data_IF_024150496819
#
_entry.id   IF_024150496819
#
_cell.length_a   1.000
_cell.length_b   1.000
_cell.length_c   1.000
_cell.angle_alpha   90.00
_cell.angle_beta   90.00
_cell.angle_gamma   90.00
#
_symmetry.space_group_name_H-M   'P 1'
#
loop_
_entity.id
_entity.type
_entity.pdbx_description
1 polymer ?
#
# COMPACT_ATOMS: atom_id res chain seq x y z
N UNK A 1 24.33 -26.61 -20.60
CA UNK A 1 23.02 -27.64 -19.78
C UNK A 1 22.74 -27.05 -18.17
N UNK A 2 23.67 -28.08 -17.63
CA UNK A 2 23.59 -27.41 -16.05
C UNK A 2 23.20 -26.06 -15.26
N UNK A 3 23.56 -25.27 -15.80
CA UNK A 3 23.39 -23.78 -15.39
C UNK A 3 22.17 -22.86 -15.97
N UNK A 4 21.76 -23.57 -16.86
CA UNK A 4 20.83 -22.94 -17.70
C UNK A 4 19.20 -23.50 -16.40
N UNK A 5 19.21 -24.75 -16.31
CA UNK A 5 18.13 -24.98 -15.36
C UNK A 5 17.96 -24.05 -14.18
N UNK A 6 19.27 -23.88 -13.58
CA UNK A 6 19.73 -22.91 -12.42
C UNK A 6 19.35 -21.72 -12.71
N UNK A 7 19.10 -21.20 -13.47
CA UNK A 7 19.23 -19.23 -14.33
C UNK A 7 17.78 -19.34 -14.16
N UNK A 8 17.02 -20.79 -15.12
CA UNK A 8 15.54 -20.72 -14.65
C UNK A 8 14.72 -20.99 -13.54
N UNK A 9 15.43 -21.35 -12.64
CA UNK A 9 14.98 -21.89 -11.18
C UNK A 9 14.70 -20.31 -10.33
N UNK A 10 16.04 -19.80 -10.50
CA UNK A 10 16.09 -18.13 -10.04
C UNK A 10 15.63 -17.43 -10.17
N UNK A 11 15.36 -17.10 -11.83
CA UNK A 11 13.97 -16.58 -12.72
C UNK A 11 12.73 -16.50 -12.02
N UNK A 12 12.33 -17.75 -11.63
CA UNK A 12 11.38 -18.14 -10.56
C UNK A 12 10.85 -17.51 -9.33
N UNK A 13 12.07 -16.97 -8.80
CA UNK A 13 12.08 -17.10 -7.31
C UNK A 13 11.82 -15.69 -7.16
N UNK A 14 12.32 -15.14 -8.31
CA UNK A 14 11.82 -13.23 -8.78
C UNK A 14 10.75 -12.52 -8.45
N UNK A 15 9.88 -13.44 -8.54
CA UNK A 15 8.41 -12.72 -8.47
C UNK A 15 8.05 -12.98 -6.70
N UNK A 16 8.30 -13.66 -5.99
CA UNK A 16 8.09 -14.04 -4.37
C UNK A 16 8.30 -13.17 -3.79
N UNK A 17 9.51 -11.89 -4.01
CA UNK A 17 10.22 -11.21 -3.30
C UNK A 17 9.57 -9.71 -3.69
N UNK A 18 7.73 -9.81 -3.94
CA UNK A 18 7.28 -8.40 -3.89
C UNK A 18 7.22 -7.91 -2.74
N UNK A 19 7.83 -6.35 -2.12
CA UNK A 19 8.15 -5.79 -1.13
C UNK A 19 6.84 -5.39 -1.14
N UNK A 20 6.15 -4.98 -0.41
CA UNK A 20 4.48 -4.70 -0.02
C UNK A 20 5.15 -2.86 0.23
N UNK A 21 5.28 -2.13 -1.09
CA UNK A 21 5.73 -0.54 -1.01
C UNK A 21 4.46 -0.18 -1.14
N UNK A 22 3.98 1.14 -0.19
CA UNK A 22 3.43 1.94 -0.76
C UNK A 22 4.32 3.44 -1.28
N UNK A 23 3.26 3.87 -2.22
CA UNK A 23 3.84 5.49 -2.46
C UNK A 23 2.98 6.30 -1.56
N UNK A 24 3.67 7.40 -1.26
CA UNK A 24 3.29 8.75 -0.33
C UNK A 24 3.19 9.43 -1.57
N UNK A 25 2.04 10.25 -1.74
CA UNK A 25 0.94 10.73 -0.32
C UNK A 25 -0.14 9.06 -0.93
N UNK A 26 -0.83 8.39 0.28
CA UNK A 26 -1.68 7.67 -0.05
C UNK A 26 -3.02 8.16 -0.55
N UNK A 27 -3.58 9.16 0.34
CA UNK A 27 -4.52 10.03 -0.04
C UNK A 27 -4.27 11.56 -0.94
N UNK A 28 -4.12 11.99 -1.92
CA UNK A 28 -4.06 13.24 -2.34
C UNK A 28 -5.04 14.16 -1.79
N UNK A 29 -4.45 15.42 -1.66
CA UNK A 29 -5.89 16.43 -1.20
C UNK A 29 -6.24 16.84 -0.20
N UNK A 30 -6.98 17.65 0.02
CA UNK A 30 -7.19 18.48 1.38
C UNK A 30 -7.71 17.40 2.59
N UNK A 31 -7.53 16.68 2.84
CA UNK A 31 -7.56 15.57 4.04
C UNK A 31 -6.97 15.95 5.63
N UNK A 32 -6.95 17.32 6.08
CA UNK A 32 -6.37 17.50 7.45
C UNK A 32 -6.61 17.29 8.33
N UNK A 33 -6.03 16.99 9.38
CA UNK A 33 -6.16 16.44 11.03
C UNK A 33 -6.68 15.10 10.86
N UNK A 34 -6.50 14.34 10.54
CA UNK A 34 -6.51 12.77 10.26
C UNK A 34 -6.56 11.91 11.62
N UNK A 35 -8.00 11.70 12.15
CA UNK A 35 -7.94 10.63 12.61
C UNK A 35 -8.39 9.33 12.09
N UNK A 36 -7.77 8.07 12.67
CA UNK A 36 -8.15 7.05 11.85
C UNK A 36 -8.19 5.62 13.20
N UNK A 37 -9.52 4.73 12.99
CA UNK A 37 -9.73 3.67 13.64
C UNK A 37 -10.04 2.73 12.71
N UNK A 38 -9.58 0.98 13.44
CA UNK A 38 -10.03 0.11 12.25
C UNK A 38 -11.25 -1.09 13.57
N UNK A 39 -12.62 -1.25 12.63
CA UNK A 39 -13.03 -2.36 12.65
C UNK A 39 -12.92 -3.22 12.09
N UNK A 40 -12.76 -4.72 12.88
CA UNK A 40 -12.69 -6.00 11.98
C UNK A 40 -11.87 -5.72 11.10
N UNK A 41 -12.35 -5.94 9.65
CA UNK A 41 -11.40 -5.92 8.68
C UNK A 41 -10.93 -4.08 7.48
N UNK A 42 -12.22 -3.64 8.45
CA UNK A 42 -12.45 -2.41 7.93
C UNK A 42 -11.52 -1.34 8.94
N UNK A 43 -10.99 0.01 7.71
CA UNK A 43 -10.41 1.20 8.28
C UNK A 43 -11.05 2.26 8.27
N UNK A 44 -11.78 3.15 9.20
CA UNK A 44 -11.88 4.23 8.92
C UNK A 44 -11.05 5.32 9.54
N UNK A 45 -11.17 6.84 8.30
CA UNK A 45 -10.66 8.06 8.67
C UNK A 45 -11.20 9.09 8.18
N UNK A 46 -11.58 10.17 9.17
CA UNK A 46 -12.39 10.97 9.71
C UNK A 46 -11.38 12.33 9.27
N UNK A 47 -11.55 13.39 8.86
CA UNK A 47 -10.79 14.50 8.57
C UNK A 47 -11.26 16.00 9.38
N UNK A 48 -11.17 17.10 9.07
CA UNK A 48 -11.74 18.30 9.41
C UNK A 48 -11.86 19.05 8.06
N UNK A 49 -13.40 19.46 8.58
CA UNK A 49 -13.94 20.00 7.08
C UNK A 49 -13.86 21.57 7.54
N UNK A 50 -13.42 21.87 8.66
CA UNK A 50 -13.80 23.20 9.35
C UNK A 50 -15.15 24.46 8.74
N UNK A 51 -15.14 25.52 8.09
CA UNK A 51 -16.43 25.73 7.74
C UNK A 51 -17.02 25.12 6.37
N UNK A 52 -16.40 24.01 5.61
CA UNK A 52 -16.85 23.24 4.49
C UNK A 52 -18.24 22.77 5.37
N UNK A 53 -19.77 22.73 4.20
CA UNK A 53 -20.70 22.43 4.78
C UNK A 53 -20.97 20.94 3.90
N UNK A 54 -21.56 19.96 4.16
CA UNK A 54 -21.93 19.03 2.99
C UNK A 54 -22.95 19.35 2.42
#
# INVERSE_FOLDING_TARGET
>A
MKYFYLLLFIFQIYPLAQELSYNNPIIPGSYPDPSICRVGNDYYIVNSSFEYFP
#
